data_IF_727086567162
#
_entry.id   IF_727086567162
#
_cell.length_a   1.000
_cell.length_b   1.000
_cell.length_c   1.000
_cell.angle_alpha   90.00
_cell.angle_beta   90.00
_cell.angle_gamma   90.00
#
_symmetry.space_group_name_H-M   'P 1'
#
loop_
_entity.id
_entity.type
_entity.pdbx_description
1 polymer ?
#
# COMPACT_ATOMS: atom_id res chain seq x y z
N UNK A 1 -12.27 8.79 -9.83
CA UNK A 1 -11.30 8.88 -8.58
C UNK A 1 -10.18 7.83 -8.96
N UNK A 2 -9.40 7.11 -8.58
CA UNK A 2 -8.42 6.52 -9.02
C UNK A 2 -9.07 5.25 -9.00
N UNK A 3 -8.71 4.68 -10.51
CA UNK A 3 -9.76 3.18 -10.52
C UNK A 3 -8.69 1.71 -9.87
N UNK A 4 -7.54 2.12 -10.35
CA UNK A 4 -6.93 0.91 -9.38
C UNK A 4 -6.03 1.89 -7.95
N UNK A 5 -6.18 1.32 -7.02
CA UNK A 5 -5.82 2.51 -5.63
C UNK A 5 -4.52 0.96 -5.03
N UNK A 6 -3.41 1.09 -4.56
CA UNK A 6 -2.82 0.08 -3.70
C UNK A 6 -1.81 1.03 -2.82
N UNK A 7 -1.39 0.17 -1.54
CA UNK A 7 -0.69 0.45 -1.03
C UNK A 7 0.72 -0.18 -0.36
N UNK A 8 1.72 -0.35 -0.54
CA UNK A 8 3.17 -0.84 -0.45
C UNK A 8 4.34 -0.26 0.56
N UNK A 9 5.18 -1.21 0.73
CA UNK A 9 6.13 -0.98 1.67
C UNK A 9 7.31 -1.56 1.45
N UNK A 10 8.23 -0.65 1.40
CA UNK A 10 9.58 -0.70 1.06
C UNK A 10 10.37 -1.85 1.49
N UNK A 11 9.96 -2.25 2.73
CA UNK A 11 10.16 -3.23 3.39
C UNK A 11 10.31 -4.59 3.20
N UNK A 12 8.67 -4.81 2.18
CA UNK A 12 8.53 -6.03 1.65
C UNK A 12 8.66 -5.74 -0.04
N UNK A 13 9.71 -6.43 -0.41
CA UNK A 13 10.18 -5.55 -1.81
C UNK A 13 9.50 -6.54 -2.91
N UNK A 14 9.08 -7.80 -3.01
CA UNK A 14 8.34 -9.00 -3.84
C UNK A 14 7.24 -8.53 -3.81
N UNK A 15 6.32 -8.23 -3.16
CA UNK A 15 5.03 -7.41 -2.70
C UNK A 15 4.84 -6.44 -3.25
N UNK A 16 5.98 -5.36 -2.76
CA UNK A 16 5.79 -3.69 -3.68
C UNK A 16 6.01 -4.55 -5.35
N UNK A 17 7.69 -5.13 -5.93
CA UNK A 17 7.14 -5.60 -7.07
C UNK A 17 5.63 -6.01 -7.87
N UNK A 18 4.95 -7.07 -6.88
CA UNK A 18 3.96 -7.36 -7.65
C UNK A 18 3.17 -6.31 -7.63
N UNK A 19 2.83 -5.76 -7.04
CA UNK A 19 1.69 -4.76 -6.70
C UNK A 19 2.28 -3.14 -8.06
N UNK A 20 3.36 -3.39 -8.14
CA UNK A 20 3.91 -2.15 -9.33
C UNK A 20 3.62 -2.75 -10.58
N UNK A 21 3.91 -4.05 -10.93
CA UNK A 21 3.59 -4.86 -12.14
C UNK A 21 1.93 -4.82 -12.45
N UNK A 22 1.15 -4.88 -11.33
CA UNK A 22 -0.66 -4.95 -11.53
C UNK A 22 -0.67 -3.49 -12.01
N UNK A 23 -0.42 -2.59 -11.26
CA UNK A 23 -0.58 -0.83 -11.87
C UNK A 23 -0.03 -0.96 -13.18
N UNK A 24 1.20 -1.17 -13.32
CA UNK A 24 1.67 -1.03 -14.78
C UNK A 24 0.66 -2.01 -15.95
N UNK A 25 -0.26 -3.21 -15.62
CA UNK A 25 -0.81 -3.83 -16.13
C UNK A 25 -2.45 -3.17 -16.35
N UNK A 26 -2.72 -2.39 -15.86
CA UNK A 26 -4.35 -1.78 -15.32
C UNK A 26 -4.26 -0.80 -16.56
N UNK A 27 -5.71 -0.72 -17.42
CA UNK A 27 -5.50 -0.10 -18.48
C UNK A 27 -6.28 1.35 -17.98
N UNK A 28 -5.76 2.31 -17.14
CA UNK A 28 -6.05 3.23 -16.74
C UNK A 28 -5.34 3.92 -15.56
N UNK A 29 -6.04 4.69 -15.10
CA UNK A 29 -5.37 5.65 -13.90
C UNK A 29 -4.88 4.20 -12.62
N UNK A 30 -3.70 4.01 -12.37
CA UNK A 30 -3.27 3.61 -11.14
C UNK A 30 -2.12 4.26 -9.94
N UNK A 31 -2.75 4.48 -8.94
CA UNK A 31 -2.18 4.87 -7.90
C UNK A 31 -1.45 4.20 -6.83
N UNK A 32 0.04 3.87 -6.32
CA UNK A 32 0.35 3.19 -5.28
C UNK A 32 0.78 4.17 -4.71
N UNK A 33 0.54 4.11 -3.18
CA UNK A 33 1.31 4.90 -2.37
C UNK A 33 1.98 4.08 -1.36
N UNK A 34 3.45 4.62 -1.53
CA UNK A 34 4.79 3.69 -1.20
C UNK A 34 4.90 3.99 0.61
N UNK A 35 4.87 3.13 1.31
CA UNK A 35 5.46 3.54 2.52
C UNK A 35 6.96 3.32 2.40
N UNK A 36 7.72 4.40 2.29
CA UNK A 36 9.44 4.84 2.89
C UNK A 36 9.77 5.50 3.66
N UNK A 37 10.90 4.27 4.56
CA UNK A 37 11.35 5.38 5.45
C UNK A 37 12.42 6.24 5.15
N UNK A 38 12.51 7.50 5.47
CA UNK A 38 13.36 8.68 5.44
C UNK A 38 14.09 8.30 6.79
N UNK A 39 15.74 7.51 5.98
CA UNK A 39 16.84 7.32 7.64
C UNK A 39 17.29 8.68 7.98
N UNK A 40 17.11 9.80 7.36
CA UNK A 40 17.94 10.87 7.54
C UNK A 40 17.22 11.81 8.75
N UNK A 41 15.75 12.25 8.05
CA UNK A 41 15.05 13.23 8.94
C UNK A 41 14.18 12.40 9.93
N UNK A 42 13.11 11.70 9.57
CA UNK A 42 11.95 11.21 9.79
C UNK A 42 12.79 9.93 10.99
N UNK A 43 12.51 10.23 12.26
CA UNK A 43 13.12 9.34 13.31
C UNK A 43 11.70 8.63 14.08
N UNK A 44 10.17 8.77 13.45
CA UNK A 44 9.09 8.33 14.03
C UNK A 44 8.98 6.73 13.27
N UNK A 45 8.60 7.58 12.22
CA UNK A 45 8.56 5.87 11.06
C UNK A 45 9.42 5.53 10.41
N UNK A 46 10.13 5.05 11.11
CA UNK A 46 11.23 4.24 10.97
C UNK A 46 10.85 3.07 10.27
N UNK A 47 11.86 2.23 9.48
CA UNK A 47 11.88 1.22 8.48
C UNK A 47 11.16 -0.14 10.06
N UNK A 48 11.32 -0.22 10.98
CA UNK A 48 10.91 -1.23 12.23
C UNK A 48 9.22 -0.70 12.55
N UNK A 49 9.65 0.51 12.36
CA UNK A 49 7.73 0.91 12.69
C UNK A 49 7.08 0.81 11.99
N UNK A 50 7.15 0.77 10.31
CA UNK A 50 6.20 0.03 9.86
C UNK A 50 5.98 -1.30 9.44
N UNK A 51 7.31 -2.14 9.48
CA UNK A 51 7.43 -3.38 9.52
C UNK A 51 6.63 -4.40 10.76
N UNK A 52 6.44 -3.56 11.70
CA UNK A 52 5.57 -3.88 12.98
C UNK A 52 4.40 -4.22 12.84
N UNK A 53 3.97 -3.32 11.76
CA UNK A 53 2.37 -2.29 11.45
C UNK A 53 1.67 -2.70 9.84
N UNK A 54 2.38 -2.58 9.22
CA UNK A 54 1.79 -2.86 8.02
C UNK A 54 1.21 -4.84 7.58
N UNK A 55 0.48 -5.17 6.73
CA UNK A 55 0.10 -6.45 6.30
C UNK A 55 -0.79 -6.48 5.48
N UNK A 56 -0.62 -7.65 4.54
CA UNK A 56 -1.09 -7.78 3.56
C UNK A 56 -2.81 -8.37 3.89
N UNK A 57 -3.43 -7.59 2.75
CA UNK A 57 -5.00 -7.73 2.68
C UNK A 57 -5.03 -8.92 2.04
N UNK A 58 -6.28 -9.87 2.67
CA UNK A 58 -6.09 -11.51 2.62
C UNK A 58 -7.03 -11.24 1.12
N UNK A 59 -6.47 -12.55 0.75
CA UNK A 59 -7.16 -12.66 -0.48
C UNK A 59 -9.35 -13.18 -0.43
N UNK A 60 -9.28 -13.75 0.53
CA UNK A 60 -10.75 -13.03 0.54
C UNK A 60 -11.32 -11.54 0.60
N UNK A 61 -10.21 -10.44 0.88
CA UNK A 61 -11.42 -8.88 0.25
C UNK A 61 -11.49 -8.40 -0.80
N UNK A 62 -12.65 -8.20 -0.86
CA UNK A 62 -13.56 -7.57 -1.97
C UNK A 62 -12.85 -6.59 -2.51
N UNK A 63 -12.15 -6.04 -3.57
CA UNK A 63 -11.60 -4.71 -4.35
C UNK A 63 -12.88 -4.16 -5.13
N UNK A 64 -13.87 -4.03 -4.94
CA UNK A 64 -14.77 -3.79 -5.96
C UNK A 64 -15.87 -2.82 -5.23
N UNK A 65 -15.70 -2.91 -3.61
CA UNK A 65 -16.72 -1.79 -3.21
C UNK A 65 -15.51 -0.24 -2.41
N UNK A 66 -16.03 0.43 -2.95
CA UNK A 66 -15.40 1.59 -2.69
C UNK A 66 -15.48 2.61 -1.35
N UNK A 67 -16.70 1.95 -0.65
CA UNK A 67 -16.99 2.61 0.83
C UNK A 67 -16.09 1.68 1.66
N UNK A 68 -16.33 0.32 1.15
CA UNK A 68 -15.44 -0.89 2.05
C UNK A 68 -13.37 -0.09 2.29
N UNK A 69 -13.45 0.29 0.87
CA UNK A 69 -12.04 0.36 0.48
C UNK A 69 -11.22 1.61 0.53
N UNK A 70 -12.23 3.08 1.39
CA UNK A 70 -11.91 4.19 1.99
C UNK A 70 -12.21 3.69 3.43
N UNK A 71 -12.54 3.09 4.14
CA UNK A 71 -12.56 2.54 5.68
C UNK A 71 -11.51 2.24 5.90
N UNK A 72 -11.04 1.12 4.81
CA UNK A 72 -9.68 0.44 5.29
C UNK A 72 -8.68 1.60 5.09
N UNK A 73 -8.76 2.38 3.72
CA UNK A 73 -7.49 3.20 3.73
C UNK A 73 -7.40 4.34 4.43
N UNK A 74 -8.39 4.25 5.64
CA UNK A 74 -8.70 5.18 6.82
C UNK A 74 -7.55 4.56 8.06
N UNK A 75 -7.91 3.22 7.93
CA UNK A 75 -6.32 2.66 8.79
C UNK A 75 -5.42 3.16 8.94
N UNK A 76 -4.60 3.49 10.08
CA UNK A 76 -3.17 4.27 10.46
C UNK A 76 -2.86 4.16 12.13
N UNK A 77 -1.22 4.19 12.14
CA UNK A 77 -0.95 3.77 13.81
C UNK A 77 0.77 3.78 13.17
#
# INVERSE_FOLDING_TARGET
>A
GANFVARGFTGHQEHLVKLMKEAMSYPGYALIDILQPCVSFNKVNTLRWYADRVYELPEEYGTDNLSQALEKAMEWG
#
